data_IF_292011916100
#
_entry.id   IF_292011916100
#
_cell.length_a   1.000
_cell.length_b   1.000
_cell.length_c   1.000
_cell.angle_alpha   90.00
_cell.angle_beta   90.00
_cell.angle_gamma   90.00
#
_symmetry.space_group_name_H-M   'P 1'
#
loop_
_entity.id
_entity.type
_entity.pdbx_description
1 polymer ?
#
# COMPACT_ATOMS: atom_id res chain seq x y z
N UNK A 1 -15.49 -23.02 44.58
CA UNK A 1 -15.27 -24.54 43.76
C UNK A 1 -17.17 -25.03 44.18
N UNK A 2 -17.99 -25.29 43.29
CA UNK A 2 -19.19 -26.23 43.71
C UNK A 2 -18.67 -27.41 42.36
N UNK A 3 -19.21 -28.63 42.83
CA UNK A 3 -18.42 -29.98 41.68
C UNK A 3 -19.41 -29.47 40.54
N UNK A 4 -19.22 -29.74 39.48
CA UNK A 4 -19.24 -29.83 38.01
C UNK A 4 -20.06 -31.20 38.30
N UNK A 5 -21.59 -30.93 37.99
CA UNK A 5 -22.09 -31.87 37.32
C UNK A 5 -22.37 -32.54 35.84
N UNK A 6 -21.34 -32.63 35.27
CA UNK A 6 -21.76 -33.34 34.18
C UNK A 6 -22.79 -34.24 33.92
N UNK A 7 -23.44 -34.01 32.91
CA UNK A 7 -24.96 -34.68 32.39
C UNK A 7 -23.85 -35.93 31.75
N UNK A 8 -24.28 -36.93 32.48
CA UNK A 8 -23.93 -38.53 31.90
C UNK A 8 -24.77 -38.52 30.49
N UNK A 9 -23.74 -38.61 29.51
CA UNK A 9 -24.71 -38.95 28.34
C UNK A 9 -24.95 -40.13 27.92
N UNK A 10 -25.70 -41.40 28.46
CA UNK A 10 -26.10 -42.55 28.75
C UNK A 10 -27.78 -42.90 28.69
N UNK A 11 -28.34 -42.05 28.16
CA UNK A 11 -30.00 -41.94 28.08
C UNK A 11 -30.37 -43.02 26.67
N UNK A 12 -30.46 -44.21 26.58
CA UNK A 12 -30.72 -44.74 25.59
C UNK A 12 -31.91 -45.19 26.02
N UNK A 13 -33.04 -43.78 25.68
CA UNK A 13 -34.33 -44.24 26.07
C UNK A 13 -34.80 -44.40 24.97
N UNK A 14 -35.47 -45.85 24.10
CA UNK A 14 -36.24 -45.53 22.37
C UNK A 14 -37.09 -44.83 22.35
N UNK A 15 -37.32 -43.57 21.69
CA UNK A 15 -37.92 -43.17 21.37
C UNK A 15 -39.28 -43.79 20.48
N UNK A 16 -40.61 -43.91 21.53
CA UNK A 16 -41.55 -44.71 21.40
C UNK A 16 -42.50 -43.65 20.42
N UNK A 17 -42.43 -42.69 19.82
CA UNK A 17 -43.47 -42.19 19.11
C UNK A 17 -42.78 -41.16 17.99
N UNK A 18 -42.98 -41.19 16.65
CA UNK A 18 -42.67 -40.96 16.01
C UNK A 18 -42.52 -38.86 15.93
N UNK A 19 -43.24 -38.16 16.99
CA UNK A 19 -43.29 -37.21 16.87
C UNK A 19 -41.99 -36.16 17.68
N UNK A 20 -41.48 -37.68 18.83
CA UNK A 20 -40.31 -37.25 19.46
C UNK A 20 -39.05 -37.01 18.31
N UNK A 21 -39.17 -37.94 17.09
CA UNK A 21 -37.90 -38.45 16.44
C UNK A 21 -38.02 -37.40 15.71
N UNK A 22 -39.12 -36.78 15.16
CA UNK A 22 -39.13 -35.53 14.36
C UNK A 22 -38.86 -34.32 14.58
N UNK A 23 -39.38 -33.95 15.88
CA UNK A 23 -39.11 -32.94 16.82
C UNK A 23 -37.00 -33.14 17.43
N UNK A 24 -36.25 -34.50 17.45
CA UNK A 24 -35.64 -34.34 17.56
C UNK A 24 -34.61 -33.92 16.29
N UNK A 25 -34.86 -34.54 14.84
CA UNK A 25 -34.82 -34.59 14.09
C UNK A 25 -34.13 -32.93 13.38
N UNK A 26 -35.65 -32.36 13.60
CA UNK A 26 -35.44 -30.87 13.70
C UNK A 26 -35.04 -29.97 14.38
N UNK A 27 -35.07 -30.15 15.42
CA UNK A 27 -33.92 -29.40 16.33
C UNK A 27 -32.55 -29.37 15.95
N UNK A 28 -32.36 -30.94 15.32
CA UNK A 28 -30.86 -31.33 15.09
C UNK A 28 -30.23 -30.57 13.75
N UNK A 29 -31.12 -30.55 13.33
CA UNK A 29 -31.08 -29.60 11.71
C UNK A 29 -31.09 -28.57 11.62
N UNK A 30 -31.99 -27.91 12.94
CA UNK A 30 -32.00 -26.31 12.92
C UNK A 30 -30.83 -26.23 13.56
N UNK A 31 -30.23 -26.56 14.83
CA UNK A 31 -29.44 -26.56 15.42
C UNK A 31 -27.99 -26.61 14.60
N UNK A 32 -27.76 -27.44 13.47
CA UNK A 32 -26.77 -27.84 12.90
C UNK A 32 -26.53 -26.75 11.68
N UNK A 33 -27.86 -25.76 10.98
CA UNK A 33 -28.36 -24.98 10.66
C UNK A 33 -27.55 -23.81 11.34
N UNK A 34 -27.98 -23.48 12.30
CA UNK A 34 -27.68 -22.02 12.99
C UNK A 34 -25.77 -22.01 13.10
N UNK A 35 -25.20 -23.68 13.52
CA UNK A 35 -24.25 -23.31 13.58
C UNK A 35 -23.29 -23.22 12.60
N UNK A 36 -23.49 -23.85 11.11
CA UNK A 36 -23.00 -23.91 10.19
C UNK A 36 -23.57 -22.17 9.10
N UNK A 37 -23.96 -21.58 9.72
CA UNK A 37 -24.47 -20.30 9.48
C UNK A 37 -23.43 -18.83 9.77
N UNK A 38 -23.18 -19.45 11.42
CA UNK A 38 -22.08 -18.24 11.93
C UNK A 38 -20.47 -18.79 11.58
N UNK A 39 -20.53 -19.88 11.26
CA UNK A 39 -18.70 -20.27 10.85
C UNK A 39 -18.72 -19.77 9.10
N UNK A 40 -20.33 -20.01 8.56
CA UNK A 40 -19.97 -19.76 7.32
C UNK A 40 -19.65 -17.84 7.23
N UNK A 41 -20.44 -17.52 7.72
CA UNK A 41 -20.30 -15.96 8.29
C UNK A 41 -19.24 -15.27 8.05
N UNK A 42 -18.02 -15.99 9.39
CA UNK A 42 -16.74 -15.92 9.80
C UNK A 42 -15.83 -16.14 8.57
N UNK A 43 -16.15 -17.34 7.94
CA UNK A 43 -15.61 -17.60 6.75
C UNK A 43 -15.38 -16.69 5.53
N UNK A 44 -16.68 -16.46 5.08
CA UNK A 44 -17.12 -15.06 4.40
C UNK A 44 -16.35 -13.83 4.18
N UNK A 45 -16.13 -13.24 5.61
CA UNK A 45 -15.38 -12.47 6.05
C UNK A 45 -14.29 -12.64 5.71
N UNK A 46 -13.40 -13.43 6.15
CA UNK A 46 -11.92 -13.84 6.42
C UNK A 46 -11.47 -14.05 4.51
N UNK A 47 -12.56 -14.60 3.85
CA UNK A 47 -12.38 -14.63 2.18
C UNK A 47 -12.23 -13.15 1.53
N UNK A 48 -13.31 -12.59 2.01
CA UNK A 48 -13.64 -11.16 1.75
C UNK A 48 -12.12 -10.30 2.20
N UNK A 49 -11.67 -9.91 3.25
CA UNK A 49 -10.61 -9.94 3.51
C UNK A 49 -9.10 -10.12 2.66
N UNK A 50 -9.14 -11.44 2.88
CA UNK A 50 -7.79 -12.16 1.86
C UNK A 50 -8.42 -11.37 0.25
N UNK A 51 -9.45 -11.38 -0.28
CA UNK A 51 -9.91 -11.18 -1.71
C UNK A 51 -9.20 -9.26 -1.91
N UNK A 52 -9.61 -8.91 -1.07
CA UNK A 52 -9.83 -7.15 -0.67
C UNK A 52 -8.48 -7.39 -1.08
N UNK A 53 -7.06 -7.44 -0.04
CA UNK A 53 -6.25 -7.06 0.03
C UNK A 53 -5.19 -7.57 -0.72
N UNK A 54 -5.50 -8.68 -1.50
CA UNK A 54 -4.87 -9.15 -2.54
C UNK A 54 -4.77 -8.10 -3.82
N UNK A 55 -6.06 -7.30 -3.77
CA UNK A 55 -6.29 -6.74 -5.08
C UNK A 55 -5.90 -5.30 -4.55
N UNK A 56 -5.91 -4.89 -3.63
CA UNK A 56 -5.58 -3.76 -2.84
C UNK A 56 -3.95 -3.65 -3.34
N UNK A 57 -2.90 -4.81 -2.85
CA UNK A 57 -1.64 -5.19 -2.98
C UNK A 57 -1.09 -4.97 -4.31
N UNK A 58 -1.63 -5.99 -5.56
CA UNK A 58 -1.34 -5.87 -6.91
C UNK A 58 -1.45 -4.21 -6.67
N UNK A 59 -2.68 -3.35 -6.88
CA UNK A 59 -2.67 -1.90 -7.08
C UNK A 59 -1.67 -0.80 -6.37
N UNK A 60 -1.37 -1.27 -5.45
CA UNK A 60 -0.40 -0.53 -4.92
C UNK A 60 0.83 -1.16 -5.34
N UNK A 61 1.56 -2.16 -5.88
CA UNK A 61 2.44 -2.69 -6.43
C UNK A 61 2.83 -2.45 -8.10
N UNK A 62 1.39 -2.44 -8.17
CA UNK A 62 1.45 -1.42 -9.76
C UNK A 62 2.02 0.35 -9.34
N UNK A 63 1.19 0.86 -8.95
CA UNK A 63 1.73 2.35 -8.39
C UNK A 63 3.33 2.19 -8.07
N UNK A 64 3.75 1.59 -7.19
CA UNK A 64 4.48 1.25 -6.29
C UNK A 64 5.91 1.27 -8.11
N UNK A 65 5.27 0.29 -8.82
CA UNK A 65 6.55 0.59 -10.01
C UNK A 65 6.11 1.07 -11.07
N UNK A 66 5.36 2.72 -11.11
CA UNK A 66 5.38 3.21 -11.77
C UNK A 66 5.50 4.59 -11.69
N UNK A 67 5.80 4.26 -10.36
CA UNK A 67 6.64 5.82 -9.61
C UNK A 67 7.73 5.52 -9.70
N UNK A 68 8.72 4.35 -9.10
CA UNK A 68 9.77 3.29 -9.45
C UNK A 68 10.44 3.60 -10.82
N UNK A 69 9.16 3.60 -11.73
CA UNK A 69 9.96 3.78 -13.59
C UNK A 69 10.42 5.12 -13.54
N UNK A 70 10.28 5.62 -13.23
CA UNK A 70 10.04 7.51 -13.43
C UNK A 70 9.97 7.56 -15.04
N UNK A 71 9.33 7.39 -15.71
CA UNK A 71 8.89 7.39 -16.76
C UNK A 71 7.16 8.18 -17.23
N UNK A 72 6.42 7.39 -16.21
CA UNK A 72 4.79 8.07 -16.39
C UNK A 72 4.87 8.82 -15.21
N UNK A 73 5.48 9.33 -14.29
CA UNK A 73 5.12 10.25 -13.61
C UNK A 73 6.02 11.56 -13.94
N UNK A 74 5.99 12.57 -14.45
CA UNK A 74 7.16 13.27 -14.94
C UNK A 74 6.99 15.05 -13.95
N UNK A 75 5.26 15.35 -14.11
CA UNK A 75 4.63 16.46 -13.64
C UNK A 75 5.15 16.80 -12.11
N UNK A 76 5.04 16.33 -11.06
CA UNK A 76 5.88 16.14 -9.74
C UNK A 76 7.18 17.10 -9.31
N UNK A 77 6.91 17.76 -8.46
CA UNK A 77 8.06 18.55 -7.73
C UNK A 77 8.27 18.14 -6.51
N UNK A 78 9.05 16.80 -6.37
CA UNK A 78 9.42 16.27 -5.49
C UNK A 78 11.00 16.11 -5.00
N UNK A 79 11.85 15.92 -4.08
CA UNK A 79 13.08 15.42 -3.83
C UNK A 79 13.40 14.18 -3.53
N UNK A 80 13.92 13.47 -3.61
CA UNK A 80 14.27 12.43 -3.68
C UNK A 80 14.44 11.26 -2.10
N UNK A 81 14.08 12.30 -1.03
CA UNK A 81 13.59 12.04 0.29
C UNK A 81 12.18 11.09 0.37
N UNK A 82 11.76 12.57 -0.58
CA UNK A 82 10.05 12.36 -0.24
C UNK A 82 9.45 11.45 -1.28
N UNK A 83 9.96 10.86 -2.29
CA UNK A 83 9.59 9.55 -3.26
C UNK A 83 10.22 8.17 -2.22
N UNK A 84 11.30 8.54 -1.64
CA UNK A 84 11.92 7.64 -0.84
C UNK A 84 10.74 7.08 0.49
N UNK A 85 10.18 7.92 0.89
CA UNK A 85 9.00 8.21 2.08
C UNK A 85 8.00 7.27 1.30
N UNK A 86 7.62 7.88 0.07
CA UNK A 86 6.34 7.05 -0.10
C UNK A 86 6.43 6.03 -0.37
N UNK A 87 7.67 5.53 -1.16
CA UNK A 87 7.53 4.27 -1.66
C UNK A 87 8.07 3.42 -0.28
N UNK A 88 8.41 3.59 0.99
CA UNK A 88 8.67 2.64 2.23
C UNK A 88 7.13 2.93 2.43
N UNK A 89 6.66 3.66 2.25
CA UNK A 89 4.51 3.68 2.56
C UNK A 89 4.25 2.58 2.56
N UNK A 90 4.66 2.41 1.05
CA UNK A 90 3.74 1.63 0.30
C UNK A 90 4.41 0.10 0.62
N UNK A 91 5.46 -0.18 0.70
CA UNK A 91 5.96 -1.18 1.42
C UNK A 91 5.48 -1.92 2.56
N UNK A 92 5.63 -0.60 3.50
CA UNK A 92 4.94 -0.86 4.59
C UNK A 92 3.73 -1.23 4.61
N UNK A 93 2.87 -0.89 3.75
CA UNK A 93 1.06 -0.91 4.06
C UNK A 93 1.20 -2.48 3.25
N UNK A 94 1.61 -2.68 2.37
CA UNK A 94 1.51 -3.96 1.51
C UNK A 94 2.49 -5.51 2.39
N UNK A 95 3.75 -4.97 2.98
CA UNK A 95 3.89 -5.72 4.22
C UNK A 95 2.62 -6.11 5.20
N UNK A 96 2.38 -5.05 5.87
CA UNK A 96 1.32 -5.39 6.97
C UNK A 96 -0.10 -5.94 6.18
N UNK A 97 -0.77 -5.28 4.86
CA UNK A 97 -1.92 -6.20 4.20
C UNK A 97 -1.88 -7.85 3.88
N UNK A 98 -0.54 -7.94 3.45
CA UNK A 98 0.27 -9.30 3.23
C UNK A 98 0.12 -10.20 4.04
N UNK A 99 0.73 -9.83 5.27
CA UNK A 99 0.51 -10.81 6.21
C UNK A 99 -0.79 -10.87 7.05
N UNK A 100 -1.93 -10.05 6.66
CA UNK A 100 -3.28 -10.16 7.00
C UNK A 100 -3.67 -11.08 6.51
N UNK A 101 -3.23 -10.98 4.80
CA UNK A 101 -4.18 -11.60 3.85
C UNK A 101 -3.66 -13.16 3.66
N UNK A 102 -2.50 -13.42 4.01
CA UNK A 102 -1.82 -15.00 4.35
C UNK A 102 -2.86 -15.27 6.15
N UNK A 103 -2.91 -14.49 6.57
CA UNK A 103 -3.90 -15.28 8.31
C UNK A 103 -4.88 -15.07 8.06
N UNK A 104 -5.65 -14.49 6.97
CA UNK A 104 -7.19 -14.59 6.53
C UNK A 104 -7.30 -15.65 5.78
N UNK A 105 -6.49 -15.85 4.90
CA UNK A 105 -6.68 -16.55 3.73
C UNK A 105 -6.53 -18.74 4.87
N UNK A 106 -5.80 -18.27 5.33
CA UNK A 106 -5.34 -19.54 6.42
C UNK A 106 -6.82 -19.74 7.49
N UNK A 107 -7.16 -18.68 8.16
CA UNK A 107 -8.60 -18.88 8.65
C UNK A 107 -9.78 -19.44 8.16
N UNK A 108 -9.78 -18.95 6.72
CA UNK A 108 -11.17 -19.10 5.44
C UNK A 108 -10.96 -21.18 5.52
N UNK A 109 -9.69 -21.12 5.39
CA UNK A 109 -9.56 -22.67 5.25
C UNK A 109 -10.12 -23.29 6.67
N UNK A 110 -9.21 -22.90 7.32
CA UNK A 110 -9.39 -23.62 9.05
C UNK A 110 -10.94 -23.71 9.29
N UNK A 111 -12.19 -22.45 9.06
CA UNK A 111 -12.90 -22.36 9.51
C UNK A 111 -13.98 -23.06 8.27
N UNK A 112 -13.78 -23.22 7.57
CA UNK A 112 -14.46 -24.32 6.45
C UNK A 112 -13.92 -25.71 6.57
N UNK A 113 -12.52 -26.09 7.48
CA UNK A 113 -12.78 -27.62 8.09
C UNK A 113 -13.62 -28.08 9.07
N UNK A 114 -13.65 -26.60 9.99
CA UNK A 114 -14.45 -27.16 11.11
C UNK A 114 -15.78 -26.92 11.11
N UNK A 115 -16.46 -26.71 9.94
CA UNK A 115 -17.77 -26.18 8.97
C UNK A 115 -18.30 -27.51 8.82
N UNK A 116 -17.19 -28.76 8.53
CA UNK A 116 -17.35 -29.89 7.68
C UNK A 116 -16.75 -31.35 8.52
N UNK A 117 -16.23 -31.25 9.83
CA UNK A 117 -15.91 -32.37 10.58
C UNK A 117 -16.07 -31.76 12.08
N UNK A 118 -16.44 -32.92 12.54
CA UNK A 118 -16.66 -32.95 14.47
C UNK A 118 -14.98 -32.62 14.74
N UNK A 119 -15.29 -32.28 16.31
CA UNK A 119 -14.38 -32.29 17.09
C UNK A 119 -13.92 -33.45 17.58
N UNK A 120 -14.83 -34.77 17.60
CA UNK A 120 -14.22 -35.89 18.13
C UNK A 120 -13.36 -36.49 17.13
N UNK A 121 -13.40 -35.87 15.90
CA UNK A 121 -12.70 -36.73 14.75
C UNK A 121 -11.30 -35.98 14.72
N UNK A 122 -11.16 -35.01 14.92
CA UNK A 122 -9.60 -34.24 15.10
C UNK A 122 -9.03 -34.49 16.23
N UNK A 123 -9.50 -35.28 17.73
CA UNK A 123 -8.92 -35.47 18.69
C UNK A 123 -8.16 -36.71 18.54
N UNK A 124 -9.05 -37.86 17.68
CA UNK A 124 -8.02 -38.84 17.20
C UNK A 124 -6.68 -38.45 16.75
N UNK A 125 -6.22 -37.74 16.14
CA UNK A 125 -5.19 -37.02 15.20
C UNK A 125 -4.13 -36.47 16.31
N UNK A 126 -4.38 -36.90 17.59
CA UNK A 126 -3.22 -36.74 18.69
C UNK A 126 -2.54 -35.33 18.63
N UNK A 127 -0.90 -35.33 18.69
CA UNK A 127 -0.19 -34.36 17.83
C UNK A 127 -1.11 -32.81 17.60
N UNK A 128 -1.67 -33.41 16.45
CA UNK A 128 -2.23 -32.44 14.89
C UNK A 128 -3.06 -31.54 15.44
N UNK A 129 -4.32 -32.07 16.25
CA UNK A 129 -4.96 -31.32 17.12
C UNK A 129 -4.57 -30.24 18.02
N UNK A 130 -3.26 -30.29 18.73
CA UNK A 130 -2.65 -29.58 19.68
C UNK A 130 -2.16 -27.94 18.96
N UNK A 131 -1.85 -28.34 17.32
CA UNK A 131 -1.25 -27.18 16.51
C UNK A 131 -2.25 -26.46 15.64
N UNK A 132 -3.54 -27.53 15.76
CA UNK A 132 -5.31 -26.50 14.77
C UNK A 132 -5.74 -25.86 16.12
N UNK A 133 -5.28 -26.28 17.65
CA UNK A 133 -6.16 -25.56 18.52
C UNK A 133 -5.10 -24.28 18.65
N UNK A 134 -3.83 -24.20 18.46
CA UNK A 134 -3.11 -23.25 18.81
C UNK A 134 -3.47 -21.74 17.49
N UNK A 135 -2.98 -22.92 16.31
CA UNK A 135 -3.42 -22.24 15.20
C UNK A 135 -5.16 -20.70 15.19
N UNK A 136 -5.96 -21.68 15.63
CA UNK A 136 -7.42 -20.92 15.66
C UNK A 136 -7.24 -20.30 16.69
N UNK A 137 -6.82 -20.02 17.36
CA UNK A 137 -6.61 -19.16 18.66
C UNK A 137 -5.52 -17.82 18.27
N UNK A 138 -4.39 -17.96 17.31
CA UNK A 138 -3.46 -17.16 17.78
C UNK A 138 -3.47 -16.44 16.14
N UNK A 139 -3.93 -16.67 15.37
CA UNK A 139 -3.75 -16.30 14.04
C UNK A 139 -4.85 -15.25 13.81
N UNK A 140 -6.08 -15.30 14.36
CA UNK A 140 -7.01 -14.05 14.79
C UNK A 140 -6.62 -13.27 15.45
N UNK A 141 -6.03 -13.17 16.51
CA UNK A 141 -5.04 -12.01 17.74
C UNK A 141 -3.86 -11.32 16.57
N UNK A 142 -3.23 -12.02 15.45
CA UNK A 142 -2.28 -12.08 14.57
C UNK A 142 -3.11 -10.58 13.52
N UNK A 143 -4.30 -11.73 12.94
CA UNK A 143 -5.15 -10.23 11.71
C UNK A 143 -5.63 -9.32 12.46
N UNK A 144 -5.58 -9.70 13.87
CA UNK A 144 -6.12 -8.11 14.55
C UNK A 144 -5.20 -7.03 14.54
N UNK A 145 -3.88 -7.63 15.16
CA UNK A 145 -2.41 -6.70 15.52
C UNK A 145 -2.73 -6.18 13.86
N UNK A 146 -3.01 -6.74 12.76
CA UNK A 146 -2.15 -6.28 11.36
C UNK A 146 -3.74 -5.42 10.82
N UNK A 147 -4.90 -5.54 11.15
CA UNK A 147 -5.96 -4.92 11.11
C UNK A 147 -5.92 -3.46 11.63
N UNK A 148 -4.83 -3.34 13.25
CA UNK A 148 -4.51 -2.06 14.07
C UNK A 148 -3.86 -1.16 13.41
N UNK A 149 -2.74 -2.16 12.90
CA UNK A 149 -1.35 -1.48 12.40
C UNK A 149 -1.63 -0.97 11.02
N UNK A 150 -2.63 -1.42 10.27
CA UNK A 150 -3.34 -0.64 8.98
C UNK A 150 -3.83 0.64 9.18
N UNK A 151 -4.65 0.78 10.63
CA UNK A 151 -5.32 1.51 10.87
C UNK A 151 -4.43 2.69 10.99
N UNK A 152 -3.59 2.73 12.06
CA UNK A 152 -2.53 4.06 12.35
C UNK A 152 -1.43 4.06 11.05
N UNK A 153 -1.16 3.41 9.97
CA UNK A 153 -0.70 3.96 8.98
C UNK A 153 -1.42 4.70 8.01
N UNK A 154 -2.74 4.36 7.63
CA UNK A 154 -3.74 5.46 7.51
C UNK A 154 -4.10 6.70 8.12
N UNK A 155 -4.01 6.40 9.57
CA UNK A 155 -4.05 7.96 10.25
C UNK A 155 -3.03 8.67 9.91
N UNK A 156 -2.04 8.03 9.98
CA UNK A 156 -0.45 8.92 9.35
C UNK A 156 -0.81 9.25 7.98
N UNK A 157 -1.25 8.36 7.08
CA UNK A 157 -1.10 9.04 6.12
C UNK A 157 -1.86 9.96 5.69
N UNK A 158 -3.35 10.19 6.21
CA UNK A 158 -4.20 10.83 6.03
C UNK A 158 -3.66 12.43 6.88
N UNK A 159 -3.47 11.92 7.62
CA UNK A 159 -2.60 13.48 8.99
C UNK A 159 -1.46 14.12 7.88
N UNK A 160 -0.32 13.29 7.24
CA UNK A 160 0.18 14.06 6.09
C UNK A 160 -0.13 14.38 5.45
N UNK A 161 -0.87 13.50 4.50
CA UNK A 161 -1.17 14.32 3.41
C UNK A 161 -2.09 15.61 3.37
N UNK A 162 -2.94 15.84 4.29
CA UNK A 162 -3.54 17.03 4.49
C UNK A 162 -2.31 18.33 5.27
N UNK A 163 -1.58 17.89 5.85
CA UNK A 163 -0.60 18.97 7.03
C UNK A 163 0.57 19.05 6.40
N UNK A 164 0.83 18.13 5.26
CA UNK A 164 1.91 18.98 4.39
C UNK A 164 1.54 18.41 3.20
N UNK A 165 0.92 18.68 2.03
CA UNK A 165 1.08 18.85 0.71
C UNK A 165 2.25 18.28 -0.20
N UNK A 166 3.12 19.27 0.49
CA UNK A 166 4.25 19.16 -0.04
C UNK A 166 5.36 18.11 -0.09
N UNK A 167 5.13 17.49 0.91
CA UNK A 167 6.32 16.60 0.91
C UNK A 167 5.30 15.16 0.09
N UNK A 168 4.49 15.38 0.24
CA UNK A 168 3.37 14.19 -0.88
C UNK A 168 3.47 14.55 -2.55
N UNK A 169 4.59 15.68 -2.63
CA UNK A 169 4.74 16.07 -4.33
C UNK A 169 3.31 16.35 -4.70
N UNK A 170 2.61 17.46 -3.69
CA UNK A 170 1.63 18.18 -4.32
C UNK A 170 1.94 18.91 -5.76
N UNK A 171 3.30 19.90 -5.61
CA UNK A 171 3.43 20.40 -6.67
C UNK A 171 3.43 20.41 -7.98
N UNK A 172 3.11 20.81 -8.91
CA UNK A 172 3.43 20.51 -10.43
C UNK A 172 4.39 21.30 -11.21
N UNK A 173 5.00 21.10 -11.64
CA UNK A 173 5.47 21.25 -12.87
C UNK A 173 5.15 21.82 -14.13
N UNK A 174 5.59 23.07 -14.57
CA UNK A 174 4.92 23.46 -16.14
C UNK A 174 5.31 22.83 -16.81
N UNK A 175 4.63 23.30 -18.32
CA UNK A 175 5.33 22.42 -19.63
C UNK A 175 6.74 22.77 -19.67
N UNK A 176 7.23 24.04 -19.27
CA UNK A 176 8.89 24.48 -19.37
C UNK A 176 9.56 23.88 -18.09
N UNK A 177 8.90 23.73 -17.20
CA UNK A 177 9.67 22.60 -15.77
C UNK A 177 9.66 21.61 -16.25
N UNK A 178 8.58 20.76 -16.84
CA UNK A 178 9.11 19.54 -17.23
C UNK A 178 9.99 19.28 -18.28
N UNK A 179 10.02 19.65 -19.45
CA UNK A 179 11.38 19.97 -20.21
C UNK A 179 12.79 20.20 -19.51
N UNK A 180 12.41 20.43 -18.19
CA UNK A 180 13.92 20.57 -17.39
C UNK A 180 14.51 19.38 -16.77
N UNK A 181 12.96 18.70 -16.01
CA UNK A 181 13.19 17.20 -15.61
C UNK A 181 13.68 15.90 -16.38
N UNK A 182 12.52 16.56 -18.32
CA UNK A 182 13.38 15.32 -18.80
C UNK A 182 14.67 15.97 -19.33
N UNK A 183 15.28 16.97 -19.72
CA UNK A 183 16.77 16.88 -19.88
C UNK A 183 17.30 16.26 -19.08
N UNK A 184 17.26 16.40 -17.75
CA UNK A 184 17.78 16.08 -16.78
C UNK A 184 18.09 14.71 -16.75
N UNK A 185 16.86 14.00 -17.19
CA UNK A 185 16.52 12.71 -17.43
C UNK A 185 17.42 11.82 -18.10
N UNK A 186 17.38 12.01 -19.02
CA UNK A 186 18.03 11.68 -20.52
C UNK A 186 19.45 12.55 -20.78
N UNK A 187 19.90 13.38 -19.79
CA UNK A 187 21.55 13.52 -19.57
C UNK A 187 21.92 12.07 -18.37
N UNK A 188 21.23 12.39 -17.02
CA UNK A 188 21.82 11.41 -15.89
C UNK A 188 21.55 9.54 -16.55
N UNK A 189 20.54 9.06 -17.19
CA UNK A 189 20.68 8.05 -18.51
C UNK A 189 21.55 7.54 -19.33
N UNK A 190 22.37 8.77 -19.86
CA UNK A 190 23.19 9.35 -20.69
C UNK A 190 22.83 8.41 -22.05
N UNK A 191 21.21 8.85 -22.21
CA UNK A 191 20.13 8.66 -23.38
C UNK A 191 20.45 10.15 -24.24
N UNK A 192 21.59 10.49 -24.61
CA UNK A 192 21.94 11.69 -25.10
C UNK A 192 23.05 11.63 -26.31
N UNK A 193 22.76 12.11 -27.47
CA UNK A 193 23.62 12.33 -28.56
C UNK A 193 25.21 12.79 -28.28
N UNK A 194 25.40 13.66 -27.52
CA UNK A 194 26.76 14.24 -26.91
C UNK A 194 27.66 13.64 -26.50
N UNK A 195 27.40 12.36 -25.66
CA UNK A 195 28.24 11.67 -25.02
C UNK A 195 28.81 10.55 -25.34
N UNK A 196 29.55 9.78 -25.11
CA UNK A 196 30.80 9.20 -25.76
C UNK A 196 30.43 7.62 -24.29
N UNK A 197 30.97 6.73 -25.06
CA UNK A 197 30.34 5.25 -24.91
C UNK A 197 31.02 5.10 -23.50
N UNK A 198 32.27 6.00 -23.47
CA UNK A 198 33.66 5.87 -22.09
C UNK A 198 32.73 7.09 -21.03
N UNK A 199 32.21 7.79 -21.50
CA UNK A 199 31.32 9.51 -20.48
C UNK A 199 30.17 8.41 -20.26
N UNK A 200 29.44 7.68 -20.66
CA UNK A 200 28.12 7.06 -20.24
C UNK A 200 28.57 6.43 -19.11
N UNK A 201 29.49 5.62 -19.28
CA UNK A 201 29.54 4.68 -18.54
C UNK A 201 30.36 5.23 -16.77
N UNK A 202 30.62 6.27 -17.00
CA UNK A 202 31.40 6.77 -16.07
C UNK A 202 30.54 7.91 -15.18
N UNK A 203 29.09 8.03 -15.70
CA UNK A 203 28.10 9.12 -15.30
C UNK A 203 27.72 8.85 -13.89
N UNK A 204 27.61 9.12 -13.18
CA UNK A 204 26.89 8.83 -11.58
C UNK A 204 25.42 9.04 -11.93
N UNK A 205 24.69 7.95 -11.84
CA UNK A 205 22.89 8.06 -11.99
C UNK A 205 22.68 8.88 -10.92
N UNK A 206 22.16 10.36 -11.33
CA UNK A 206 21.14 10.88 -10.46
C UNK A 206 20.05 11.19 -11.04
N UNK A 207 19.54 10.04 -11.72
CA UNK A 207 18.16 10.22 -12.10
C UNK A 207 16.67 10.58 -11.42
N UNK A 208 16.97 10.43 -10.04
CA UNK A 208 16.22 10.21 -8.70
C UNK A 208 15.80 11.82 -8.31
N UNK A 209 17.01 12.62 -8.37
CA UNK A 209 16.83 13.95 -8.48
C UNK A 209 16.60 14.96 -9.55
N UNK A 210 16.12 14.51 -10.69
CA UNK A 210 15.69 15.28 -11.92
C UNK A 210 14.16 15.85 -11.22
N UNK A 211 13.93 15.49 -10.17
CA UNK A 211 12.11 16.06 -9.98
C UNK A 211 12.46 16.86 -9.00
N UNK A 212 13.66 17.06 -8.49
CA UNK A 212 14.22 17.83 -7.31
C UNK A 212 14.12 19.47 -8.02
N UNK A 213 13.51 20.44 -7.39
CA UNK A 213 13.84 21.79 -8.17
C UNK A 213 15.10 22.40 -7.55
N UNK A 214 15.20 22.37 -6.49
CA UNK A 214 16.40 23.03 -5.81
C UNK A 214 17.68 22.47 -6.82
N UNK A 215 17.80 20.85 -7.43
CA UNK A 215 18.33 20.09 -7.85
C UNK A 215 18.70 20.74 -9.21
N UNK A 216 17.48 20.63 -10.04
CA UNK A 216 17.77 21.61 -11.19
C UNK A 216 17.94 22.65 -11.00
N UNK A 217 17.70 23.39 -10.26
CA UNK A 217 18.59 24.83 -10.60
C UNK A 217 19.93 24.91 -10.36
N UNK A 218 20.14 23.96 -9.11
CA UNK A 218 21.91 24.13 -9.11
C UNK A 218 22.69 23.21 -9.98
N UNK A 219 22.52 22.48 -11.01
CA UNK A 219 22.45 21.87 -11.90
C UNK A 219 22.33 23.13 -13.17
N UNK A 220 21.79 24.03 -13.09
CA UNK A 220 21.50 24.92 -14.86
C UNK A 220 20.56 23.97 -15.18
N UNK A 221 19.89 23.26 -14.89
CA UNK A 221 18.56 22.67 -16.32
C UNK A 221 17.99 23.74 -16.61
N UNK A 222 17.33 24.34 -15.97
CA UNK A 222 16.33 25.31 -16.47
C UNK A 222 16.45 26.53 -17.23
N UNK A 223 17.85 26.47 -17.34
CA UNK A 223 18.35 27.23 -18.36
C UNK A 223 18.30 26.91 -19.90
N UNK A 224 18.27 25.41 -20.19
CA UNK A 224 17.81 24.49 -20.83
C UNK A 224 16.42 24.12 -21.27
N UNK A 225 15.65 25.25 -21.15
CA UNK A 225 13.90 25.30 -20.89
C UNK A 225 13.47 25.89 -22.18
N UNK A 226 12.23 25.84 -23.08
CA UNK A 226 12.21 26.83 -23.89
C UNK A 226 11.82 27.93 -23.31
N UNK A 227 11.47 29.19 -24.39
CA UNK A 227 11.53 30.07 -23.96
C UNK A 227 10.14 30.93 -24.09
N UNK A 228 8.83 29.54 -25.20
CA UNK A 228 7.69 29.75 -25.74
C UNK A 228 7.10 28.36 -25.33
N UNK A 229 5.63 28.52 -24.71
CA UNK A 229 5.29 27.47 -23.83
C UNK A 229 5.17 25.96 -25.03
N UNK A 230 4.81 26.40 -26.45
CA UNK A 230 4.92 25.58 -27.73
C UNK A 230 5.96 23.99 -26.89
N UNK A 231 7.03 24.28 -26.60
CA UNK A 231 7.80 23.33 -26.50
C UNK A 231 9.03 22.83 -26.91
N UNK A 232 8.78 22.71 -27.92
CA UNK A 232 9.57 23.41 -28.73
C UNK A 232 10.94 23.62 -29.27
N UNK A 233 12.07 23.45 -29.48
CA UNK A 233 13.64 23.60 -29.16
C UNK A 233 14.33 23.91 -29.07
N UNK A 234 13.80 23.05 -27.08
CA UNK A 234 15.15 23.21 -26.52
C UNK A 234 15.23 22.31 -25.78
N UNK A 235 15.96 20.68 -26.48
CA UNK A 235 15.73 19.55 -25.46
C UNK A 235 17.47 18.94 -26.00
N UNK A 236 17.93 18.01 -24.88
CA UNK A 236 19.10 17.01 -24.95
C UNK A 236 19.30 16.17 -26.14
N UNK A 237 17.77 15.89 -26.59
CA UNK A 237 17.98 15.15 -27.92
C UNK A 237 18.84 15.51 -29.68
N UNK A 238 19.00 16.92 -29.40
CA UNK A 238 19.66 18.06 -30.37
C UNK A 238 21.01 18.05 -29.69
N UNK A 239 21.78 17.59 -30.53
CA UNK A 239 23.42 17.45 -30.34
C UNK A 239 24.02 19.12 -30.00
N UNK A 240 23.61 19.97 -30.36
CA UNK A 240 23.78 21.07 -30.22
C UNK A 240 23.56 21.49 -29.07
N UNK A 241 22.64 21.47 -28.32
CA UNK A 241 22.03 21.80 -26.89
C UNK A 241 22.83 20.99 -26.40
N UNK A 242 22.84 19.65 -26.46
CA UNK A 242 23.20 18.68 -25.18
C UNK A 242 24.86 19.44 -25.43
N UNK A 243 25.60 19.32 -26.24
CA UNK A 243 27.00 20.13 -26.09
C UNK A 243 27.38 21.11 -25.57
N UNK A 244 26.40 21.98 -25.55
CA UNK A 244 26.75 23.28 -24.86
C UNK A 244 26.53 23.08 -23.04
N UNK A 245 25.23 22.07 -22.91
CA UNK A 245 25.17 21.96 -22.25
C UNK A 245 26.91 21.18 -21.04
N UNK A 246 27.25 19.99 -22.09
CA UNK A 246 27.97 19.14 -21.41
C UNK A 246 29.39 20.00 -21.33
N UNK A 247 29.77 21.32 -22.35
CA UNK A 247 31.22 21.67 -22.23
C UNK A 247 31.01 22.91 -21.34
N UNK A 248 29.87 23.53 -20.99
CA UNK A 248 29.96 24.65 -19.74
C UNK A 248 29.16 23.83 -18.36
N UNK A 249 28.73 23.03 -18.21
CA UNK A 249 27.94 22.51 -16.61
C UNK A 249 28.39 21.38 -16.53
N UNK A 250 29.08 20.21 -16.85
CA UNK A 250 29.56 19.32 -16.89
C UNK A 250 31.24 18.87 -16.75
N UNK A 251 31.13 17.97 -15.85
CA UNK A 251 32.65 17.17 -15.72
C UNK A 251 33.68 16.99 -16.97
N UNK A 252 32.63 16.81 -18.16
CA UNK A 252 33.28 17.06 -19.18
C UNK A 252 33.62 17.44 -20.16
N UNK A 253 33.19 18.70 -19.21
CA UNK A 253 33.73 20.11 -19.92
C UNK A 253 35.05 20.85 -20.23
N UNK A 254 35.03 21.58 -20.65
CA UNK A 254 36.00 22.99 -20.68
C UNK A 254 36.20 24.06 -20.07
N UNK A 255 34.41 24.18 -19.61
CA UNK A 255 34.60 25.31 -19.37
C UNK A 255 33.55 26.65 -19.79
N UNK A 256 33.67 26.56 -20.96
CA UNK A 256 33.61 26.99 -22.60
C UNK A 256 32.15 27.99 -22.56
N UNK A 257 32.03 29.24 -22.88
CA UNK A 257 30.77 29.97 -22.84
C UNK A 257 29.81 29.55 -23.64
N UNK A 258 28.80 29.26 -23.10
CA UNK A 258 27.86 29.20 -24.31
C UNK A 258 26.86 30.10 -25.03
N UNK A 259 27.35 30.00 -26.52
CA UNK A 259 26.43 30.88 -27.40
C UNK A 259 25.32 30.66 -27.61
N UNK A 260 24.27 31.44 -26.92
CA UNK A 260 22.78 31.54 -27.07
C UNK A 260 22.42 31.72 -28.33
N UNK A 261 22.82 32.38 -28.78
CA UNK A 261 22.46 32.77 -30.03
C UNK A 261 22.59 32.24 -31.43
N UNK A 262 22.73 31.05 -31.33
CA UNK A 262 22.96 29.95 -32.59
C UNK A 262 21.56 29.54 -32.67
N UNK A 263 21.44 29.12 -33.78
CA UNK A 263 19.72 28.64 -34.09
C UNK A 263 19.25 27.26 -33.13
N UNK A 264 20.01 26.55 -32.99
CA UNK A 264 19.90 25.30 -31.86
C UNK A 264 19.40 25.70 -30.52
N UNK A 265 20.02 27.10 -30.29
CA UNK A 265 20.10 27.44 -28.46
C UNK A 265 18.95 28.60 -28.46
N UNK A 266 18.76 29.79 -29.88
CA UNK A 266 18.15 30.51 -29.46
C UNK A 266 16.68 30.21 -28.83
N UNK A 267 15.82 29.49 -29.16
CA UNK A 267 14.79 28.61 -28.43
C UNK A 267 14.82 28.31 -26.95
N UNK A 268 16.24 28.48 -26.25
CA UNK A 268 16.10 28.19 -24.79
C UNK A 268 16.25 29.27 -23.88
N UNK A 269 15.97 29.20 -23.02
CA UNK A 269 15.90 30.33 -22.07
C UNK A 269 17.13 31.08 -21.53
N UNK A 270 17.74 30.18 -21.57
CA UNK A 270 19.51 30.86 -21.74
C UNK A 270 19.91 31.35 -20.15
N UNK A 271 20.05 32.75 -20.35
CA UNK A 271 20.67 33.82 -19.68
C UNK A 271 19.35 33.87 -18.26
N UNK A 272 18.49 34.13 -19.52
CA UNK A 272 16.95 34.33 -18.38
C UNK A 272 16.48 33.46 -17.62
N UNK A 273 17.31 31.83 -17.65
CA UNK A 273 17.03 30.96 -16.75
C UNK A 273 18.41 30.83 -15.60
N UNK A 274 18.94 31.69 -16.16
CA UNK A 274 20.03 31.61 -14.90
C UNK A 274 19.47 31.91 -13.65
N UNK A 275 19.32 32.92 -13.43
CA UNK A 275 18.68 33.91 -12.16
C UNK A 275 16.76 33.20 -11.87
N UNK A 276 16.62 32.43 -12.38
CA UNK A 276 14.90 32.04 -12.61
C UNK A 276 15.01 31.00 -11.45
N UNK A 277 13.77 30.69 -10.29
CA UNK A 277 13.68 30.30 -9.51
C UNK A 277 12.95 29.23 -9.64
N UNK A 278 13.03 27.80 -8.77
CA UNK A 278 12.23 26.77 -9.17
C UNK A 278 10.91 27.18 -8.87
N UNK A 279 10.28 28.01 -8.58
CA UNK A 279 9.24 28.23 -8.20
C UNK A 279 8.17 28.85 -9.43
N UNK A 280 9.55 29.19 -10.07
CA UNK A 280 8.87 30.39 -11.48
C UNK A 280 8.17 29.29 -12.97
N UNK A 281 8.81 27.97 -12.54
CA UNK A 281 8.56 26.65 -13.16
C UNK A 281 7.24 25.91 -12.80
N UNK A 282 5.92 26.48 -11.87
CA UNK A 282 5.35 25.72 -11.21
C UNK A 282 4.16 26.51 -11.74
N UNK A 283 3.28 25.34 -12.17
CA UNK A 283 1.63 25.25 -12.43
C UNK A 283 1.16 26.50 -11.25
N UNK A 284 0.13 27.16 -11.52
CA UNK A 284 -0.39 27.81 -10.24
C UNK A 284 -1.06 26.88 -8.97
N UNK A 285 -0.99 27.53 -7.94
CA UNK A 285 -1.58 26.82 -6.94
C UNK A 285 -2.78 25.68 -6.55
N UNK A 286 -3.43 25.69 -7.39
CA UNK A 286 -4.71 25.06 -7.78
C UNK A 286 -4.88 23.79 -8.27
N UNK A 287 -3.44 23.62 -9.21
CA UNK A 287 -3.16 22.43 -9.72
C UNK A 287 -2.54 21.26 -8.91
N UNK A 288 -2.63 20.18 -8.66
CA UNK A 288 -2.08 19.35 -8.07
C UNK A 288 -1.22 18.59 -8.92
N UNK A 289 -0.55 17.80 -8.83
CA UNK A 289 0.69 17.02 -9.96
C UNK A 289 -0.28 15.47 -9.66
N UNK A 290 -0.20 15.02 -10.71
CA UNK A 290 -0.58 13.28 -11.16
C UNK A 290 0.09 12.55 -10.13
N UNK A 291 1.29 12.41 -9.65
CA UNK A 291 1.61 11.84 -8.64
C UNK A 291 0.89 11.76 -7.60
N UNK A 292 0.57 13.20 -6.76
CA UNK A 292 -0.24 13.65 -5.56
C UNK A 292 -1.63 12.96 -5.82
N UNK A 293 -2.24 13.22 -6.94
CA UNK A 293 -3.61 13.13 -7.22
C UNK A 293 -3.81 10.99 -7.05
N UNK A 294 -2.91 10.28 -7.50
CA UNK A 294 -2.77 9.15 -7.83
C UNK A 294 -2.38 8.32 -5.99
N UNK A 295 -1.54 9.04 -5.32
CA UNK A 295 -0.94 9.03 -4.23
C UNK A 295 -2.36 9.24 -2.92
N UNK A 296 -3.06 10.22 -3.06
CA UNK A 296 -3.95 10.75 -2.56
C UNK A 296 -5.69 9.64 -2.80
N UNK A 297 -5.33 9.22 -3.49
CA UNK A 297 -6.70 8.10 -4.71
C UNK A 297 -6.56 6.87 -3.88
N UNK A 298 -4.79 6.15 -3.33
CA UNK A 298 -4.44 5.50 -2.71
C UNK A 298 -4.74 5.48 -1.52
N UNK A 299 -4.69 6.56 -0.49
CA UNK A 299 -4.89 6.41 1.02
C UNK A 299 -5.59 6.54 1.07
N UNK A 300 -7.22 7.48 0.01
CA UNK A 300 -8.82 7.18 0.11
C UNK A 300 -8.96 5.68 0.17
N UNK A 301 -8.28 5.34 -1.30
CA UNK A 301 -9.26 3.80 -1.13
C UNK A 301 -8.69 2.75 -0.17
N UNK A 302 -7.11 2.66 0.53
CA UNK A 302 -7.17 2.34 1.64
C UNK A 302 -8.15 2.33 2.92
N UNK A 303 -8.46 3.74 3.23
CA UNK A 303 -9.11 4.11 4.16
C UNK A 303 -10.78 3.83 4.07
N UNK A 304 -11.15 3.48 2.81
CA UNK A 304 -12.60 2.99 2.70
C UNK A 304 -12.50 1.56 2.95
N UNK A 305 -11.83 0.94 2.68
CA UNK A 305 -11.77 -0.75 2.42
C UNK A 305 -11.54 -0.74 4.23
N UNK A 306 -10.69 -0.16 4.84
CA UNK A 306 -10.73 -0.50 6.27
C UNK A 306 -11.90 -0.12 6.48
N UNK A 307 -12.72 0.83 6.69
CA UNK A 307 -13.72 1.20 7.01
C UNK A 307 -14.90 0.21 6.93
N UNK A 308 -15.08 -0.25 5.65
CA UNK A 308 -16.17 -1.19 5.08
C UNK A 308 -15.66 -2.19 6.04
N UNK A 309 -14.54 -2.71 5.73
CA UNK A 309 -14.31 -3.90 6.66
C UNK A 309 -14.20 -4.21 7.94
N UNK A 310 -14.36 -2.77 8.64
CA UNK A 310 -14.57 -2.68 10.21
C UNK A 310 -15.94 -2.37 10.20
N UNK A 311 -16.73 -2.47 9.73
CA UNK A 311 -18.45 -2.36 9.83
C UNK A 311 -18.58 -3.61 9.70
N UNK A 312 -18.01 -4.60 8.75
CA UNK A 312 -18.53 -5.92 8.85
C UNK A 312 -17.91 -6.69 9.70
N UNK A 313 -16.81 -6.59 9.93
CA UNK A 313 -15.86 -6.89 10.94
C UNK A 313 -17.09 -7.19 12.64
N UNK A 314 -17.56 -5.88 12.43
CA UNK A 314 -18.47 -5.98 13.83
C UNK A 314 -19.77 -6.14 13.16
N UNK A 315 -20.49 -5.88 12.36
CA UNK A 315 -21.58 -6.98 11.59
C UNK A 315 -21.51 -8.61 12.00
N UNK A 316 -20.23 -9.13 11.66
CA UNK A 316 -20.45 -10.60 11.43
C UNK A 316 -19.90 -10.76 12.93
N UNK A 317 -19.36 -10.06 13.90
CA UNK A 317 -19.12 -10.40 15.34
C UNK A 317 -20.35 -10.27 16.50
N UNK A 318 -21.23 -9.11 16.10
CA UNK A 318 -22.44 -8.89 16.85
C UNK A 318 -23.86 -10.28 16.02
N UNK A 319 -23.62 -10.45 14.80
CA UNK A 319 -24.37 -11.43 14.76
C UNK A 319 -24.40 -12.40 14.28
N UNK A 320 -23.18 -13.39 15.17
CA UNK A 320 -22.47 -14.49 15.42
C UNK A 320 -22.05 -15.07 16.38
N UNK A 321 -22.88 -16.07 16.99
CA UNK A 321 -22.11 -16.88 18.31
C UNK A 321 -21.17 -17.97 18.18
N UNK A 322 -20.09 -17.95 18.63
CA UNK A 322 -19.31 -18.80 17.98
C UNK A 322 -18.97 -19.68 19.29
N UNK A 323 -18.76 -21.57 19.44
CA UNK A 323 -18.80 -21.93 20.38
C UNK A 323 -17.26 -22.11 20.64
N UNK A 324 -17.70 -22.56 22.23
CA UNK A 324 -16.16 -22.49 23.54
C UNK A 324 -14.99 -22.56 23.17
N UNK A 325 -15.03 -23.41 21.79
CA UNK A 325 -13.56 -23.95 20.80
C UNK A 325 -12.80 -22.82 20.36
N UNK A 326 -13.01 -21.68 20.29
CA UNK A 326 -12.98 -20.22 19.18
C UNK A 326 -12.86 -19.53 20.66
N UNK A 327 -12.82 -19.52 21.74
CA UNK A 327 -13.14 -18.52 22.88
C UNK A 327 -11.75 -18.62 23.41
N UNK A 328 -11.33 -17.08 23.24
CA UNK A 328 -9.96 -17.01 24.38
C UNK A 328 -10.08 -16.72 25.47
N UNK A 329 -9.73 -17.61 26.26
CA UNK A 329 -10.05 -17.38 27.72
C UNK A 329 -9.32 -16.01 28.27
N UNK A 330 -9.78 -15.31 29.58
CA UNK A 330 -9.74 -14.14 29.89
C UNK A 330 -8.70 -14.19 31.12
N UNK A 331 -7.23 -14.13 31.33
CA UNK A 331 -6.64 -14.06 32.49
C UNK A 331 -6.25 -13.00 32.94
N UNK A 332 -6.70 -12.58 34.40
CA UNK A 332 -6.35 -11.53 35.19
C UNK A 332 -4.59 -10.82 34.93
N UNK A 333 -3.63 -12.13 34.68
CA UNK A 333 -2.57 -11.48 34.39
C UNK A 333 -1.86 -11.82 33.15
N UNK A 334 -2.86 -11.48 32.05
CA UNK A 334 -2.33 -11.32 30.69
C UNK A 334 -1.72 -9.98 30.00
N UNK A 335 -1.06 -9.76 29.40
CA UNK A 335 -0.35 -8.74 28.91
C UNK A 335 -1.10 -7.56 28.49
N UNK A 336 -1.10 -6.09 28.56
CA UNK A 336 -1.81 -5.47 28.32
C UNK A 336 -2.25 -5.21 26.53
N UNK A 337 -1.27 -5.62 25.84
CA UNK A 337 -1.41 -5.73 24.55
C UNK A 337 -2.45 -6.97 24.26
N UNK A 338 -2.68 -8.20 24.72
CA UNK A 338 -3.34 -9.06 24.65
C UNK A 338 -4.78 -8.59 24.83
N UNK A 339 -4.84 -7.80 26.06
CA UNK A 339 -6.39 -7.14 26.52
C UNK A 339 -6.57 -6.03 25.18
N UNK A 340 -5.95 -5.51 25.08
CA UNK A 340 -6.93 -3.88 24.05
C UNK A 340 -7.13 -4.52 22.69
N UNK A 341 -6.37 -5.80 22.38
CA UNK A 341 -6.40 -6.76 20.95
C UNK A 341 -7.90 -7.44 20.58
N UNK A 342 -7.86 -8.17 21.90
CA UNK A 342 -8.66 -9.53 22.43
C UNK A 342 -10.46 -8.65 21.75
N UNK A 343 -10.64 -7.36 22.31
CA UNK A 343 -12.04 -7.01 21.50
C UNK A 343 -12.18 -7.36 19.88
N UNK A 344 -10.66 -7.17 19.20
CA UNK A 344 -10.91 -6.68 17.94
C UNK A 344 -10.56 -8.35 17.05
N UNK A 345 -10.52 -8.93 17.65
CA UNK A 345 -11.24 -10.90 17.23
C UNK A 345 -12.36 -11.20 17.28
N UNK A 346 -13.07 -12.18 16.67
CA UNK A 346 -14.75 -12.42 16.57
C UNK A 346 -14.83 -13.41 17.61
N UNK A 347 -13.87 -13.53 18.36
CA UNK A 347 -14.14 -14.74 19.02
C UNK A 347 -13.92 -14.31 20.89
N UNK A 348 -14.45 -12.99 20.58
CA UNK A 348 -14.18 -12.22 22.39
C UNK A 348 -15.61 -11.98 21.53
N UNK A 349 -16.61 -11.88 23.29
CA UNK A 349 -17.64 -10.97 23.04
C UNK A 349 -16.89 -9.37 24.20
#
# INVERSE_FOLDING_TARGET
MPPDRRPSYTDNTPCESAWCCLCVCLRRTSFSWVRRRYVWRSTFLYNLITVLVLVGNMLTFILLSLISSRSFFINYRCGRQAISLINTNFVAMMGVTGIMGLCALMMARLTNMFSNYSLSDFMSIGKWADRLGCLVKWVPWLVAVCGVGWFVINIVNITWIFADPKSWCSRRWSEKGIVAVVNCRLWYRADVPCLSTQEAANMENKVASCNDGDYLQASHFFMFTPKTVDGRGCSFKTIEVCRAFKQRFSSFGNGQAVDWTTNALSPCLGQEGENALADDFLVSSDESSDLYRYVLMYVVGWCVALLTLGILFYYVKESSNFEAMFYQPQHPGDNVLLKVIRPLTPWSK
#
